data_IF_693104816093
#
_entry.id   IF_693104816093
#
_cell.length_a   1.000
_cell.length_b   1.000
_cell.length_c   1.000
_cell.angle_alpha   90.00
_cell.angle_beta   90.00
_cell.angle_gamma   90.00
#
_symmetry.space_group_name_H-M   'P 1'
#
loop_
_entity.id
_entity.type
_entity.pdbx_description
1 polymer ?
#
# COMPACT_ATOMS: atom_id res chain seq x y z
N UNK A 1 12.63 7.83 -14.99
CA UNK A 1 13.74 7.10 -14.55
C UNK A 1 13.42 5.87 -15.06
N UNK A 2 12.45 5.17 -15.81
CA UNK A 2 12.52 3.95 -16.49
C UNK A 2 11.46 3.00 -15.06
N UNK A 3 11.31 2.76 -14.36
CA UNK A 3 11.44 2.52 -13.08
C UNK A 3 9.89 2.14 -12.70
N UNK A 4 9.27 0.64 -12.91
CA UNK A 4 8.22 0.20 -12.74
C UNK A 4 7.11 0.15 -11.41
N UNK A 5 7.27 1.57 -11.02
CA UNK A 5 6.38 1.77 -9.82
C UNK A 5 5.05 1.44 -9.59
N UNK A 6 4.63 0.77 -8.84
CA UNK A 6 2.88 0.70 -8.48
C UNK A 6 2.54 1.14 -7.38
N UNK A 7 1.42 1.67 -7.31
CA UNK A 7 1.13 2.14 -5.77
C UNK A 7 -0.14 1.45 -5.53
N UNK A 8 -0.58 0.80 -4.18
CA UNK A 8 -1.63 0.42 -3.64
C UNK A 8 -2.10 0.70 -2.31
N UNK A 9 -3.28 1.53 -2.52
CA UNK A 9 -4.34 1.75 -1.57
C UNK A 9 -4.96 2.48 -2.27
N UNK A 10 -6.05 3.39 -1.54
CA UNK A 10 -7.13 3.93 -2.09
C UNK A 10 -6.82 4.75 -2.67
N UNK A 11 -7.82 5.16 -3.81
CA UNK A 11 -7.16 5.87 -5.21
C UNK A 11 -7.31 7.81 -4.32
N UNK A 12 -8.36 7.89 -3.46
CA UNK A 12 -8.89 9.24 -3.34
C UNK A 12 -7.86 10.50 -3.12
N UNK A 13 -6.91 10.12 -3.34
CA UNK A 13 -5.96 11.38 -2.51
C UNK A 13 -4.62 11.10 -3.80
N UNK A 14 -4.95 10.83 -4.47
CA UNK A 14 -3.68 10.58 -5.44
C UNK A 14 -3.47 11.62 -6.51
N UNK A 15 -2.37 12.35 -6.58
CA UNK A 15 -2.01 13.61 -7.64
C UNK A 15 -2.14 13.22 -9.16
N UNK A 16 -2.96 14.05 -9.99
CA UNK A 16 -3.05 13.54 -11.23
C UNK A 16 -2.29 12.45 -12.49
N UNK A 17 -1.22 13.42 -11.97
CA UNK A 17 -0.02 12.43 -13.21
C UNK A 17 1.13 11.36 -12.09
N UNK A 18 -0.09 10.54 -11.26
CA UNK A 18 0.27 9.52 -10.32
C UNK A 18 -0.78 8.47 -10.67
N UNK A 19 -1.55 8.79 -10.96
CA UNK A 19 -2.53 8.01 -11.02
C UNK A 19 -2.45 7.10 -11.27
N UNK A 20 -1.82 6.57 -13.26
CA UNK A 20 -1.84 5.97 -13.97
C UNK A 20 -0.65 4.69 -13.21
N UNK A 21 0.11 5.22 -12.01
CA UNK A 21 0.67 4.00 -11.20
C UNK A 21 0.07 3.54 -10.65
N UNK A 22 -1.12 3.92 -10.09
CA UNK A 22 -2.46 3.37 -9.30
C UNK A 22 -2.37 1.67 -9.55
N UNK A 23 -2.67 0.83 -8.76
CA UNK A 23 -3.29 -0.70 -9.00
C UNK A 23 -4.56 -0.40 -9.47
N UNK A 24 -5.21 0.57 -9.52
CA UNK A 24 -6.60 0.13 -10.14
C UNK A 24 -6.79 0.87 -11.22
N UNK A 25 -5.52 1.65 -11.92
CA UNK A 25 -5.41 2.44 -12.81
C UNK A 25 -4.79 1.32 -13.97
N UNK A 26 -3.81 0.65 -13.04
CA UNK A 26 -3.02 0.07 -14.38
C UNK A 26 -4.05 -1.62 -14.40
N UNK A 27 -5.09 -2.34 -13.42
CA UNK A 27 -5.77 -3.03 -13.89
C UNK A 27 -6.55 -2.83 -14.94
N UNK A 28 -7.46 -1.54 -14.84
CA UNK A 28 -8.28 -0.62 -15.79
C UNK A 28 -8.03 -0.95 -17.50
N UNK A 29 -6.42 -0.96 -17.36
CA UNK A 29 -6.00 -1.17 -19.02
C UNK A 29 -5.08 -2.14 -19.65
N UNK A 30 -5.20 -3.34 -18.03
CA UNK A 30 -5.23 -4.91 -18.52
C UNK A 30 -5.48 -5.40 -19.67
N UNK A 31 -4.73 -6.40 -20.02
CA UNK A 31 -5.03 -7.33 -21.43
C UNK A 31 -6.38 -7.59 -21.58
N UNK A 32 -6.35 -8.21 -20.40
CA UNK A 32 -7.23 -9.47 -19.87
C UNK A 32 -9.07 -8.43 -19.95
N UNK A 33 -8.85 -6.96 -19.63
CA UNK A 33 -9.86 -6.47 -18.79
C UNK A 33 -11.54 -6.54 -19.60
N UNK A 34 -11.05 -6.69 -20.62
CA UNK A 34 -11.98 -6.56 -21.80
C UNK A 34 -12.80 -7.74 -21.63
N UNK A 35 -12.21 -9.22 -21.19
CA UNK A 35 -13.11 -10.53 -20.89
C UNK A 35 -13.34 -10.32 -19.72
N UNK A 36 -12.90 -9.89 -18.57
CA UNK A 36 -13.40 -9.63 -17.25
C UNK A 36 -14.60 -8.61 -17.00
N UNK A 37 -14.75 -7.80 -17.86
CA UNK A 37 -15.64 -7.15 -18.04
C UNK A 37 -16.99 -8.03 -18.83
N UNK A 38 -16.74 -8.74 -19.69
CA UNK A 38 -17.70 -9.88 -20.48
C UNK A 38 -18.49 -10.51 -19.29
N UNK A 39 -17.65 -11.32 -18.48
CA UNK A 39 -17.71 -12.22 -17.50
C UNK A 39 -18.52 -11.39 -16.54
N UNK A 40 -18.40 -10.24 -15.87
CA UNK A 40 -18.87 -9.83 -15.37
C UNK A 40 -20.37 -9.33 -15.82
N UNK A 41 -20.86 -8.59 -16.76
CA UNK A 41 -21.81 -8.21 -17.60
C UNK A 41 -22.87 -10.21 -17.62
N UNK A 42 -22.42 -10.57 -18.03
CA UNK A 42 -23.26 -12.45 -18.36
C UNK A 42 -23.80 -12.37 -16.53
N UNK A 43 -22.76 -12.37 -15.89
CA UNK A 43 -23.22 -12.43 -14.56
C UNK A 43 -24.24 -11.57 -14.01
N UNK A 44 -23.82 -10.29 -14.50
CA UNK A 44 -25.48 -9.34 -14.36
C UNK A 44 -26.53 -10.27 -14.77
N UNK A 45 -26.83 -10.55 -15.72
CA UNK A 45 -27.81 -10.79 -16.55
C UNK A 45 -28.22 -11.94 -15.96
N UNK A 46 -27.48 -13.21 -15.54
CA UNK A 46 -27.93 -14.04 -14.65
C UNK A 46 -28.60 -13.49 -13.14
N UNK A 47 -28.30 -12.82 -12.85
CA UNK A 47 -28.22 -12.20 -11.53
C UNK A 47 -29.70 -11.53 -11.77
N UNK A 48 -30.05 -11.00 -12.78
CA UNK A 48 -31.20 -10.24 -13.08
C UNK A 48 -32.62 -11.27 -13.41
N UNK A 49 -32.24 -12.46 -14.24
CA UNK A 49 -33.26 -13.41 -14.57
C UNK A 49 -33.48 -14.70 -13.63
N UNK A 50 -32.58 -14.36 -12.60
CA UNK A 50 -32.87 -15.25 -11.37
C UNK A 50 -34.25 -15.18 -10.35
N UNK A 51 -34.86 -13.91 -10.13
CA UNK A 51 -36.07 -13.64 -9.63
C UNK A 51 -37.54 -14.67 -10.67
N UNK A 52 -37.62 -14.52 -11.61
CA UNK A 52 -38.26 -15.26 -12.09
C UNK A 52 -38.50 -16.99 -12.89
N UNK A 53 -37.14 -17.34 -11.99
CA UNK A 53 -37.50 -18.83 -12.06
C UNK A 53 -37.76 -19.75 -10.66
N UNK A 54 -38.12 -20.63 -10.51
CA UNK A 54 -38.81 -21.50 -9.73
C UNK A 54 -38.18 -22.65 -9.51
N UNK A 55 -37.96 -23.22 -8.74
CA UNK A 55 -37.99 -25.13 -8.49
C UNK A 55 -36.17 -25.63 -9.08
N UNK A 56 -36.77 -26.35 -10.09
CA UNK A 56 -34.86 -26.91 -10.26
C UNK A 56 -34.40 -26.37 -11.29
N UNK A 57 -35.00 -25.13 -12.14
CA UNK A 57 -34.31 -24.06 -12.77
C UNK A 57 -33.70 -22.48 -12.15
N UNK A 58 -34.22 -22.59 -11.19
CA UNK A 58 -33.56 -21.62 -10.28
C UNK A 58 -32.61 -22.10 -9.81
N UNK A 59 -32.62 -23.59 -9.09
CA UNK A 59 -31.50 -24.65 -8.82
C UNK A 59 -30.14 -24.34 -9.65
N UNK A 60 -30.61 -24.58 -10.85
CA UNK A 60 -29.50 -24.39 -11.95
C UNK A 60 -28.45 -23.25 -12.33
N UNK A 61 -29.23 -21.75 -12.46
CA UNK A 61 -28.82 -20.97 -12.56
C UNK A 61 -28.11 -20.27 -11.29
N UNK A 62 -28.58 -20.65 -9.73
CA UNK A 62 -27.72 -20.70 -9.14
C UNK A 62 -26.29 -21.17 -9.08
N UNK A 63 -26.26 -22.62 -9.50
CA UNK A 63 -24.79 -22.86 -10.27
C UNK A 63 -23.93 -22.29 -10.94
N UNK A 64 -24.86 -21.65 -12.19
CA UNK A 64 -24.33 -21.28 -13.10
C UNK A 64 -23.46 -19.62 -12.81
N UNK A 65 -24.34 -18.53 -12.25
CA UNK A 65 -23.67 -17.67 -11.48
C UNK A 65 -22.53 -17.87 -10.21
N UNK A 66 -22.68 -19.13 -9.64
CA UNK A 66 -21.75 -19.27 -8.74
C UNK A 66 -20.34 -20.17 -9.56
N UNK A 67 -20.54 -20.26 -10.54
CA UNK A 67 -19.52 -20.91 -11.56
C UNK A 67 -18.80 -19.37 -11.83
N UNK A 68 -19.49 -18.77 -12.84
CA UNK A 68 -19.23 -17.22 -13.34
C UNK A 68 -18.42 -16.38 -12.30
N UNK A 69 -18.93 -16.35 -10.96
CA UNK A 69 -18.49 -15.62 -10.03
C UNK A 69 -16.97 -16.16 -9.59
N UNK A 70 -16.74 -17.53 -9.57
CA UNK A 70 -15.19 -18.11 -9.43
C UNK A 70 -14.47 -18.08 -10.63
N UNK A 71 -14.93 -17.72 -11.82
CA UNK A 71 -14.27 -17.47 -12.89
C UNK A 71 -13.58 -15.71 -12.94
N UNK A 72 -14.38 -15.17 -12.39
CA UNK A 72 -14.08 -13.79 -12.05
C UNK A 72 -13.19 -13.60 -11.16
N UNK A 73 -13.59 -14.08 -10.17
CA UNK A 73 -12.22 -14.25 -9.03
C UNK A 73 -10.85 -14.68 -9.31
N UNK A 74 -10.42 -15.89 -10.34
CA UNK A 74 -10.16 -16.03 -10.92
C UNK A 74 -9.22 -15.23 -11.39
N UNK A 75 -9.98 -14.45 -12.61
CA UNK A 75 -9.22 -13.42 -13.86
C UNK A 75 -9.14 -12.21 -12.59
N UNK A 76 -9.82 -11.87 -11.94
CA UNK A 76 -9.52 -11.01 -10.87
C UNK A 76 -8.18 -11.34 -10.16
N UNK A 77 -7.65 -12.34 -9.49
CA UNK A 77 -6.70 -12.45 -9.31
C UNK A 77 -5.44 -12.97 -9.69
N UNK A 78 -5.41 -13.30 -11.03
CA UNK A 78 -4.22 -13.54 -12.15
C UNK A 78 -3.87 -12.36 -12.56
N UNK A 79 -4.87 -10.95 -13.25
CA UNK A 79 -4.40 -10.00 -13.31
C UNK A 79 -3.77 -9.07 -12.17
N UNK A 80 -4.50 -9.38 -11.06
CA UNK A 80 -3.85 -8.74 -9.93
C UNK A 80 -2.35 -9.16 -9.64
N UNK A 81 -1.83 -10.47 -9.78
CA UNK A 81 -1.11 -10.82 -9.63
C UNK A 81 0.26 -10.74 -10.76
N UNK A 82 -0.57 -10.61 -12.26
CA UNK A 82 0.43 -10.45 -13.25
C UNK A 82 0.95 -8.85 -12.88
N UNK A 83 0.12 -7.86 -12.92
CA UNK A 83 0.56 -6.16 -12.22
C UNK A 83 1.19 -6.16 -11.38
N UNK A 84 1.55 -7.09 -9.97
CA UNK A 84 2.27 -7.29 -9.08
C UNK A 84 3.61 -7.64 -9.60
N UNK A 85 3.49 -8.74 -10.56
CA UNK A 85 5.33 -9.66 -10.67
C UNK A 85 6.13 -8.56 -12.01
N UNK A 86 4.98 -7.85 -12.26
CA UNK A 86 5.71 -7.06 -13.04
C UNK A 86 6.59 -5.54 -13.00
N UNK A 87 5.39 -5.37 -11.36
CA UNK A 87 6.23 -4.22 -10.57
C UNK A 87 7.55 -3.90 -10.34
N UNK A 88 8.45 -3.25 -9.95
CA UNK A 88 10.08 -3.29 -9.60
C UNK A 88 9.94 -2.56 -8.53
N UNK A 89 9.13 -1.37 -8.04
CA UNK A 89 8.97 -0.99 -6.60
C UNK A 89 7.46 -0.75 -6.03
N UNK A 90 6.73 -1.29 -5.00
CA UNK A 90 5.81 -1.31 -4.65
C UNK A 90 5.82 0.17 -3.60
N UNK A 91 4.71 0.89 -3.32
CA UNK A 91 4.71 2.23 -2.92
C UNK A 91 3.35 2.28 -1.95
N UNK A 92 3.22 1.89 -1.00
CA UNK A 92 1.89 1.09 0.24
C UNK A 92 2.32 2.09 1.78
N UNK A 93 1.51 2.57 1.94
CA UNK A 93 1.26 3.07 3.52
C UNK A 93 1.82 1.56 4.26
N UNK A 94 2.62 1.61 5.88
CA UNK A 94 3.08 0.59 6.44
C UNK A 94 2.03 -0.17 6.93
N UNK A 95 1.15 0.21 7.35
CA UNK A 95 0.05 -0.94 7.30
C UNK A 95 -0.92 -1.34 5.80
N UNK A 96 -1.05 -0.47 4.68
CA UNK A 96 -1.25 -1.19 3.40
C UNK A 96 -0.25 -2.28 2.93
N UNK A 97 1.14 -2.03 3.27
CA UNK A 97 2.10 -3.20 2.74
C UNK A 97 1.09 -4.96 3.82
N UNK A 98 0.78 -4.43 4.72
CA UNK A 98 -0.05 -5.82 5.51
C UNK A 98 -1.31 -6.49 4.87
N UNK A 99 -1.76 -5.91 3.57
CA UNK A 99 -2.86 -6.11 2.88
C UNK A 99 -2.82 -7.50 2.46
N UNK A 100 -3.71 -8.52 1.97
CA UNK A 100 -3.35 -9.83 1.54
C UNK A 100 -2.99 -9.82 -0.10
N UNK A 101 -3.08 -9.19 -0.55
CA UNK A 101 -2.30 -8.89 -1.77
C UNK A 101 -1.19 -9.47 -1.86
N UNK A 102 -0.03 -8.71 -0.57
CA UNK A 102 0.66 -8.47 -0.70
C UNK A 102 1.49 -10.33 -0.13
N UNK A 103 0.79 -10.50 1.01
CA UNK A 103 0.81 -11.59 1.85
C UNK A 103 1.92 -12.83 1.62
N UNK A 104 2.02 -13.23 -0.09
CA UNK A 104 2.84 -14.18 -0.28
C UNK A 104 3.58 -13.57 -1.06
N UNK A 105 4.45 -12.25 -0.62
CA UNK A 105 5.20 -11.79 -1.54
C UNK A 105 6.29 -11.42 -0.41
N UNK A 106 7.64 -11.31 -0.47
CA UNK A 106 8.64 -11.01 -0.06
C UNK A 106 9.47 -9.57 -0.66
N UNK A 107 9.51 -8.86 -0.10
CA UNK A 107 10.43 -7.65 -0.72
C UNK A 107 11.75 -7.64 0.41
N UNK A 108 13.56 -8.09 -0.23
CA UNK A 108 14.52 -7.72 0.14
C UNK A 108 15.03 -6.54 0.72
N UNK A 109 14.13 -5.22 -0.17
CA UNK A 109 14.61 -4.21 0.72
C UNK A 109 13.17 -3.42 1.03
N UNK A 110 13.58 -2.58 2.02
CA UNK A 110 12.38 -1.61 2.35
C UNK A 110 12.84 -0.53 2.63
N UNK A 111 11.99 0.62 2.07
CA UNK A 111 12.92 1.79 2.27
C UNK A 111 11.20 2.84 2.90
N UNK A 112 11.42 3.34 4.14
CA UNK A 112 10.08 3.90 5.03
C UNK A 112 10.65 5.46 4.65
N UNK A 113 10.12 6.09 4.26
CA UNK A 113 9.90 7.32 4.32
C UNK A 113 9.15 8.46 5.47
N UNK A 114 9.30 9.43 6.43
CA UNK A 114 8.76 9.47 7.39
C UNK A 114 8.85 8.73 8.16
N UNK A 115 9.87 7.87 8.44
CA UNK A 115 10.03 6.71 9.60
C UNK A 115 9.46 7.04 11.15
N UNK A 116 9.92 8.63 11.32
CA UNK A 116 9.97 8.44 12.54
C UNK A 116 8.46 9.40 12.79
N UNK A 117 7.49 9.20 12.38
CA UNK A 117 6.06 9.37 12.09
C UNK A 117 5.66 8.44 12.36
N UNK A 118 6.03 7.03 11.84
CA UNK A 118 5.35 5.60 11.89
C UNK A 118 5.45 4.84 13.87
N UNK A 119 4.76 4.42 13.96
CA UNK A 119 4.60 3.47 15.39
C UNK A 119 5.18 2.31 15.06
N UNK A 120 6.31 2.46 15.99
CA UNK A 120 7.18 0.67 15.93
C UNK A 120 6.34 -0.44 15.34
N UNK A 121 4.99 -0.38 15.65
CA UNK A 121 4.47 -1.68 15.08
C UNK A 121 4.05 -1.84 13.90
N UNK A 122 4.02 -0.42 13.35
CA UNK A 122 3.26 -0.13 12.06
C UNK A 122 4.85 -0.02 11.17
N UNK A 123 5.94 0.03 11.53
CA UNK A 123 6.95 -0.01 10.97
C UNK A 123 7.58 -1.40 10.69
N UNK A 124 7.04 -2.13 11.50
CA UNK A 124 7.20 -3.91 11.01
C UNK A 124 6.70 -4.25 10.83
N UNK A 125 5.07 -3.79 9.86
CA UNK A 125 4.34 -4.58 8.70
C UNK A 125 5.14 -4.88 7.64
N UNK A 126 5.72 -3.99 7.13
CA UNK A 126 6.52 -4.14 5.95
C UNK A 126 8.23 -5.24 6.14
N UNK A 127 8.60 -5.00 7.19
CA UNK A 127 9.92 -5.44 7.49
C UNK A 127 9.92 -6.78 7.78
N UNK A 128 8.68 -7.36 8.40
CA UNK A 128 8.53 -8.99 8.69
C UNK A 128 8.09 -9.90 7.29
N UNK A 129 8.16 -8.81 6.12
CA UNK A 129 7.98 -9.35 4.46
C UNK A 129 9.31 -9.95 3.70
N UNK A 130 10.08 -10.27 4.80
CA UNK A 130 11.56 -10.70 4.34
C UNK A 130 12.26 -9.75 4.24
N UNK A 131 12.57 -8.79 4.72
CA UNK A 131 13.25 -7.61 4.62
C UNK A 131 14.64 -7.95 4.89
N UNK A 132 15.75 -7.94 3.76
CA UNK A 132 17.18 -8.18 4.36
C UNK A 132 17.72 -6.78 4.37
N UNK A 133 17.44 -5.30 3.76
CA UNK A 133 18.19 -4.94 3.55
C UNK A 133 17.11 -3.03 4.08
N UNK A 134 17.07 -2.63 5.06
CA UNK A 134 16.20 -1.52 5.37
C UNK A 134 16.86 -0.02 5.75
N UNK A 135 16.21 0.73 5.22
CA UNK A 135 16.39 2.07 4.65
C UNK A 135 15.52 2.68 5.16
N UNK A 136 15.63 4.21 6.42
CA UNK A 136 15.19 4.72 7.22
C UNK A 136 15.28 5.96 6.65
N UNK A 137 14.11 6.57 6.15
CA UNK A 137 14.06 8.21 6.37
C UNK A 137 13.51 8.81 7.18
N UNK A 138 13.67 9.89 8.06
CA UNK A 138 12.89 10.66 8.44
C UNK A 138 13.94 11.44 9.44
N UNK A 139 13.20 12.22 10.27
CA UNK A 139 13.51 13.56 11.37
C UNK A 139 12.95 13.52 12.36
N UNK A 140 14.00 13.05 13.36
CA UNK A 140 13.95 12.51 14.52
C UNK A 140 13.46 13.98 15.67
N UNK A 141 14.00 15.06 15.39
CA UNK A 141 13.69 16.23 15.65
C UNK A 141 12.44 17.48 15.58
N UNK A 142 11.60 16.22 14.57
CA UNK A 142 10.26 16.58 14.02
C UNK A 142 9.12 16.13 15.24
N UNK A 143 8.03 15.63 14.40
CA UNK A 143 7.16 15.29 15.21
C UNK A 143 6.84 13.69 15.48
N UNK A 144 6.88 13.05 16.85
CA UNK A 144 6.69 11.49 17.01
C UNK A 144 5.69 11.34 16.20
N UNK A 145 4.96 9.63 16.14
CA UNK A 145 4.11 8.80 16.33
C UNK A 145 3.23 9.75 16.80
N UNK A 146 1.94 10.16 16.34
CA UNK A 146 0.30 10.25 16.76
C UNK A 146 -0.60 8.99 17.31
N UNK A 147 -0.12 9.44 18.71
CA UNK A 147 -0.99 8.02 19.51
C UNK A 147 -2.43 8.94 20.21
N UNK A 148 -3.69 8.99 20.56
CA UNK A 148 -4.82 9.11 20.62
C UNK A 148 -4.74 8.74 22.57
N UNK A 149 -3.96 7.69 22.56
CA UNK A 149 -4.50 7.20 23.71
C UNK A 149 -3.01 7.57 24.71
N UNK A 150 -3.19 8.33 25.77
CA UNK A 150 -2.17 8.56 27.06
C UNK A 150 -1.44 7.42 27.64
N UNK A 151 -2.36 6.52 27.99
CA UNK A 151 -2.36 5.48 28.40
C UNK A 151 -0.86 4.51 27.24
N UNK A 152 -1.19 4.12 26.21
CA UNK A 152 -0.45 3.63 25.07
C UNK A 152 0.93 5.00 24.95
N UNK A 153 0.61 6.13 24.94
CA UNK A 153 1.86 7.06 24.99
C UNK A 153 2.65 6.98 26.33
N UNK A 154 2.10 7.29 27.05
CA UNK A 154 2.97 6.61 28.75
C UNK A 154 4.04 5.22 28.45
N UNK A 155 2.79 4.33 28.08
CA UNK A 155 3.58 2.97 27.42
C UNK A 155 4.70 2.81 26.53
N UNK A 156 5.08 3.57 26.14
CA UNK A 156 6.24 4.41 24.50
C UNK A 156 5.40 4.09 22.90
N UNK A 157 4.38 4.11 23.36
CA UNK A 157 3.90 3.56 21.32
C UNK A 157 4.41 4.72 20.53
N UNK A 158 4.42 6.12 21.27
CA UNK A 158 4.64 7.34 20.16
C UNK A 158 6.35 6.93 20.19
N UNK A 159 7.26 6.29 20.69
CA UNK A 159 8.42 6.02 20.18
C UNK A 159 8.90 5.49 19.02
N UNK A 160 9.44 6.21 17.34
CA UNK A 160 9.64 5.33 16.66
C UNK A 160 10.00 4.10 16.32
N UNK A 161 10.52 3.30 15.16
CA UNK A 161 11.37 2.41 15.68
C UNK A 161 12.99 3.13 15.25
N UNK A 162 12.81 4.63 14.21
CA UNK A 162 13.84 5.02 14.10
C UNK A 162 14.62 5.60 15.07
N UNK A 163 13.91 6.16 16.45
CA UNK A 163 14.37 6.68 17.43
C UNK A 163 15.00 5.63 18.27
N UNK A 164 14.32 4.39 18.68
CA UNK A 164 14.68 3.73 19.38
C UNK A 164 15.80 2.72 18.89
N UNK A 165 16.10 3.38 17.47
CA UNK A 165 17.56 2.00 16.41
C UNK A 165 18.23 2.97 17.32
N UNK A 166 18.61 5.23 16.69
CA UNK A 166 19.18 5.95 17.33
C UNK A 166 19.94 5.95 18.66
N UNK A 167 18.80 5.63 19.62
CA UNK A 167 19.44 5.32 20.97
C UNK A 167 20.01 4.37 21.19
N UNK A 168 19.88 3.61 20.18
CA UNK A 168 20.77 2.22 20.61
C UNK A 168 22.24 2.13 19.71
N UNK A 169 22.65 3.79 19.04
CA UNK A 169 23.92 3.66 18.95
C UNK A 169 24.22 3.44 16.99
N UNK A 170 23.05 3.48 16.84
CA UNK A 170 23.19 2.95 15.04
C UNK A 170 23.36 4.63 14.96
N UNK A 171 24.28 4.82 14.01
CA UNK A 171 24.72 5.97 12.82
C UNK A 171 23.60 6.31 11.85
N UNK A 172 23.39 7.66 11.69
CA UNK A 172 22.93 7.99 10.73
C UNK A 172 23.63 8.74 9.91
N UNK A 173 23.07 9.32 8.58
CA UNK A 173 23.70 10.05 7.55
C UNK A 173 22.51 11.17 7.26
N UNK A 174 23.51 12.59 7.90
CA UNK A 174 22.44 13.99 7.91
C UNK A 174 22.59 14.40 6.06
N UNK A 175 21.39 14.81 5.64
CA UNK A 175 21.06 15.27 4.74
C UNK A 175 21.30 16.80 4.86
N UNK A 176 22.21 17.39 4.44
CA UNK A 176 22.51 18.86 4.25
C UNK A 176 22.08 20.19 3.61
N UNK A 177 21.36 19.56 2.64
CA UNK A 177 20.87 20.55 1.72
C UNK A 177 19.73 20.26 1.45
N UNK A 178 19.07 21.84 1.73
CA UNK A 178 17.96 22.36 1.47
C UNK A 178 17.15 22.90 0.37
N UNK A 179 16.02 22.40 -0.12
CA UNK A 179 15.48 22.87 -1.90
C UNK A 179 14.28 23.48 -1.33
N UNK A 180 13.22 23.17 -0.34
CA UNK A 180 11.62 23.85 -0.50
C UNK A 180 11.68 24.87 0.50
N UNK A 181 12.16 25.15 2.03
CA UNK A 181 12.05 26.02 2.68
C UNK A 181 13.18 27.89 1.96
N UNK A 182 12.47 28.45 1.93
CA UNK A 182 12.72 30.33 1.40
C UNK A 182 14.44 30.17 2.98
N UNK A 183 15.64 30.61 2.46
CA UNK A 183 16.94 30.29 3.12
C UNK A 183 16.82 31.27 4.76
N UNK A 184 15.60 32.59 4.96
CA UNK A 184 15.54 32.89 5.90
C UNK A 184 14.36 32.38 7.14
N UNK A 185 13.71 31.43 6.27
CA UNK A 185 12.63 30.48 7.51
C UNK A 185 13.20 29.60 7.58
N UNK A 186 14.56 29.00 7.34
CA UNK A 186 14.50 27.79 7.24
C UNK A 186 16.48 27.90 8.67
N UNK A 187 16.43 29.87 8.62
CA UNK A 187 17.90 30.17 10.00
C UNK A 187 17.61 29.65 11.09
N UNK A 188 16.33 30.18 11.49
CA UNK A 188 16.31 29.61 12.94
C UNK A 188 16.37 28.04 13.11
N UNK A 189 15.56 27.01 12.73
CA UNK A 189 15.36 25.74 12.84
C UNK A 189 17.03 24.92 12.29
N UNK A 190 17.29 25.50 11.71
CA UNK A 190 18.98 24.91 11.46
C UNK A 190 19.95 25.04 12.12
N UNK A 191 20.11 26.58 13.21
CA UNK A 191 20.50 27.19 13.83
C UNK A 191 20.18 26.40 15.34
N UNK A 192 19.02 25.93 15.83
CA UNK A 192 18.37 25.59 17.12
C UNK A 192 18.55 23.90 17.14
N UNK A 193 18.26 23.30 15.72
CA UNK A 193 18.04 22.00 15.85
C UNK A 193 18.83 20.89 15.05
N UNK A 194 19.54 21.79 13.91
CA UNK A 194 21.01 21.17 13.34
C UNK A 194 22.32 21.44 13.25
#
# INVERSE_FOLDING_TARGET
>A
LGVKALRIGRPVKVREHLRSATLDAVLENHPMQEELAFLQDEQRELRKALPSLRGKEKGLMHRDININQKEIRRMEDAMTASVLDEAEVICATTIGCGHRLLSSRKFPIVLMDEATQATEPSALVPIVKGCRQLILVGDHQQLPPTVLSRRAEQGGLNRSLFDRLIACGLSSNMLTTQYQMHPILREFPSARFY
#
